data_IF_701382423721
#
_entry.id   IF_701382423721
#
_cell.length_a   1.000
_cell.length_b   1.000
_cell.length_c   1.000
_cell.angle_alpha   90.00
_cell.angle_beta   90.00
_cell.angle_gamma   90.00
#
_symmetry.space_group_name_H-M   'P 1'
#
loop_
_entity.id
_entity.type
_entity.pdbx_description
1 polymer ?
#
# COMPACT_ATOMS: atom_id res chain seq x y z
N UNK A 1 -48.77 -19.17 -18.74
CA UNK A 1 -48.31 -18.43 -18.58
C UNK A 1 -48.35 -17.91 -16.94
N UNK A 2 -47.06 -18.07 -16.35
CA UNK A 2 -46.84 -18.05 -14.84
C UNK A 2 -45.65 -17.27 -14.59
N UNK A 3 -45.23 -16.56 -15.11
CA UNK A 3 -43.39 -16.08 -14.48
C UNK A 3 -43.49 -15.48 -12.80
N UNK A 4 -42.50 -16.81 -12.01
CA UNK A 4 -42.35 -16.62 -11.02
C UNK A 4 -41.01 -17.67 -10.82
N UNK A 5 -40.05 -17.15 -10.39
CA UNK A 5 -38.89 -17.70 -10.16
C UNK A 5 -38.29 -18.90 -10.60
N UNK A 6 -37.16 -18.52 -11.41
CA UNK A 6 -36.07 -19.28 -11.78
C UNK A 6 -35.58 -19.07 -10.79
N UNK A 7 -34.95 -20.65 -10.29
CA UNK A 7 -34.37 -21.33 -9.47
C UNK A 7 -32.70 -20.62 -10.38
N UNK A 8 -31.95 -20.55 -8.54
CA UNK A 8 -30.60 -21.33 -8.69
C UNK A 8 -29.55 -21.70 -9.90
N UNK A 9 -29.42 -20.42 -10.23
CA UNK A 9 -28.48 -20.49 -11.31
C UNK A 9 -27.03 -19.47 -11.01
N UNK A 10 -26.35 -20.24 -10.42
CA UNK A 10 -24.59 -19.92 -10.47
C UNK A 10 -23.52 -19.29 -10.69
N UNK A 11 -22.38 -19.96 -9.67
CA UNK A 11 -21.20 -19.22 -9.30
C UNK A 11 -21.40 -17.93 -8.34
N UNK A 12 -21.00 -18.22 -6.99
CA UNK A 12 -20.23 -18.82 -6.24
C UNK A 12 -18.60 -18.55 -7.14
N UNK A 13 -18.34 -17.41 -7.32
CA UNK A 13 -16.51 -17.00 -7.59
C UNK A 13 -16.08 -16.96 -5.85
N UNK A 14 -15.71 -17.95 -5.13
CA UNK A 14 -14.91 -18.12 -4.29
C UNK A 14 -13.33 -18.17 -5.10
N UNK A 15 -13.18 -17.02 -5.49
CA UNK A 15 -11.27 -17.59 -6.03
C UNK A 15 -11.01 -17.65 -4.63
N UNK A 16 -10.60 -19.61 -4.78
CA UNK A 16 -9.49 -19.72 -3.85
C UNK A 16 -7.74 -19.51 -4.34
N UNK A 17 -7.24 -18.99 -4.21
CA UNK A 17 -5.67 -18.96 -4.12
C UNK A 17 -4.91 -18.90 -2.43
N UNK A 18 -5.18 -20.28 -2.55
CA UNK A 18 -4.50 -20.97 -1.47
C UNK A 18 -2.98 -21.41 -2.25
N UNK A 19 -2.43 -20.42 -1.89
CA UNK A 19 -0.70 -20.50 -2.02
C UNK A 19 0.11 -19.45 -0.77
N UNK A 20 0.28 -20.64 0.45
CA UNK A 20 1.07 -19.88 1.42
C UNK A 20 1.55 -18.91 2.17
N UNK A 21 0.10 -17.86 2.18
CA UNK A 21 0.13 -16.40 3.04
C UNK A 21 -0.13 -16.64 4.33
N UNK A 22 -0.40 -18.01 4.56
CA UNK A 22 -1.33 -18.41 5.80
C UNK A 22 -1.03 -17.74 7.41
N UNK A 23 0.36 -17.85 7.34
CA UNK A 23 1.08 -17.65 8.63
C UNK A 23 1.63 -15.71 8.99
N UNK A 24 1.30 -15.06 7.99
CA UNK A 24 2.13 -13.95 7.67
C UNK A 24 0.97 -12.90 7.13
N UNK A 25 0.73 -12.43 8.10
CA UNK A 25 -0.58 -10.83 7.78
C UNK A 25 -0.13 -9.68 7.69
N UNK A 26 -0.20 -9.14 6.47
CA UNK A 26 0.81 -8.07 5.93
C UNK A 26 -0.34 -6.82 6.47
N UNK A 27 -0.47 -5.69 6.44
CA UNK A 27 -0.74 -4.95 7.02
C UNK A 27 -0.18 -2.85 6.31
N UNK A 28 -0.81 -2.14 5.94
CA UNK A 28 -0.09 -0.64 5.80
C UNK A 28 -0.21 0.14 7.44
N UNK A 29 0.37 0.57 7.71
CA UNK A 29 0.64 1.42 8.89
C UNK A 29 0.82 3.06 8.23
N UNK A 30 -0.07 3.71 8.22
CA UNK A 30 0.25 5.35 7.66
C UNK A 30 0.95 6.09 8.75
N UNK A 31 2.01 6.19 9.57
CA UNK A 31 2.49 7.35 10.17
C UNK A 31 2.64 8.36 10.05
N UNK A 32 1.92 9.11 10.80
CA UNK A 32 2.12 11.20 11.19
C UNK A 32 3.17 11.35 11.53
N UNK A 33 4.34 11.66 10.86
CA UNK A 33 5.62 12.45 11.23
C UNK A 33 6.87 12.40 10.25
N UNK A 34 7.94 12.44 10.27
CA UNK A 34 9.00 13.09 9.53
C UNK A 34 9.67 11.32 9.64
N UNK A 35 9.77 10.62 8.63
CA UNK A 35 10.35 9.65 8.07
C UNK A 35 11.77 9.19 9.16
N UNK A 36 12.39 10.14 9.28
CA UNK A 36 13.53 9.73 10.12
C UNK A 36 13.35 9.11 11.50
N UNK A 37 12.15 9.35 11.79
CA UNK A 37 11.40 8.95 13.27
C UNK A 37 11.26 7.55 13.53
N UNK A 38 10.90 6.99 12.03
CA UNK A 38 10.06 5.82 11.91
C UNK A 38 11.52 5.03 11.18
N UNK A 39 12.29 3.72 11.88
CA UNK A 39 13.44 3.36 11.70
C UNK A 39 12.54 1.91 11.50
N UNK A 40 12.96 1.05 10.45
CA UNK A 40 12.90 -0.18 9.38
C UNK A 40 13.60 -1.48 11.11
N UNK A 41 12.32 -2.05 11.58
CA UNK A 41 12.58 -3.18 12.95
C UNK A 41 11.31 -4.17 13.25
N UNK A 42 12.49 -4.83 14.12
CA UNK A 42 11.23 -5.58 14.59
C UNK A 42 10.61 -4.87 15.59
N UNK A 43 9.41 -5.35 15.99
CA UNK A 43 9.32 -4.67 17.90
C UNK A 43 7.63 -5.65 17.85
N UNK A 44 7.11 -5.36 19.01
CA UNK A 44 5.43 -6.18 19.34
C UNK A 44 4.88 -5.35 18.88
N UNK A 45 4.21 -6.29 17.81
CA UNK A 45 3.02 -5.35 17.38
C UNK A 45 1.74 -5.07 17.90
N UNK A 46 1.42 -3.68 16.95
CA UNK A 46 0.52 -2.54 17.96
C UNK A 46 -0.26 -2.40 16.92
N UNK A 47 -1.93 -2.54 17.02
CA UNK A 47 -2.57 -2.62 16.25
C UNK A 47 -2.64 -0.55 15.57
N UNK A 48 -3.14 -0.50 14.58
CA UNK A 48 -2.96 0.72 14.19
C UNK A 48 -3.85 1.03 12.67
N UNK A 49 -4.63 2.08 13.59
CA UNK A 49 -6.08 2.49 12.28
C UNK A 49 -5.21 4.27 11.61
N UNK A 50 -5.49 3.89 10.47
CA UNK A 50 -4.63 4.83 9.11
C UNK A 50 -5.87 6.01 9.74
N UNK A 51 -6.28 6.29 10.55
CA UNK A 51 -7.06 7.49 10.95
C UNK A 51 -6.82 8.82 10.88
N UNK A 52 -7.15 9.75 10.41
CA UNK A 52 -6.33 11.31 9.74
C UNK A 52 -5.42 11.50 9.28
N UNK A 53 -4.87 10.21 7.90
CA UNK A 53 -3.53 9.75 7.81
C UNK A 53 -3.57 10.85 6.20
N UNK A 54 -4.72 11.09 6.12
CA UNK A 54 -4.66 12.32 4.43
C UNK A 54 -4.04 13.02 4.32
N UNK A 55 -3.32 13.18 3.15
CA UNK A 55 -2.60 14.33 2.77
C UNK A 55 -3.38 15.89 2.46
N UNK A 56 -3.18 16.87 3.85
CA UNK A 56 -3.96 18.21 3.20
C UNK A 56 -2.94 18.45 2.75
N UNK A 57 -3.36 19.82 2.04
CA UNK A 57 -2.94 20.88 1.92
C UNK A 57 -4.44 21.92 1.64
N UNK A 58 -3.36 23.14 1.46
CA UNK A 58 -4.14 24.84 1.10
C UNK A 58 -4.90 24.53 0.05
N UNK A 59 -6.35 25.18 0.23
CA UNK A 59 -7.00 25.03 -1.46
C UNK A 59 -6.17 25.81 -2.41
N UNK A 60 -5.48 27.42 -2.07
CA UNK A 60 -4.88 28.12 -2.91
C UNK A 60 -3.26 27.72 -3.37
N UNK A 61 -2.67 26.70 -2.75
CA UNK A 61 -1.50 25.90 -3.03
C UNK A 61 -1.90 24.79 -3.80
N UNK A 62 -3.17 23.79 -3.64
CA UNK A 62 -3.48 23.09 -4.48
C UNK A 62 -3.61 23.95 -5.68
N UNK A 63 -4.64 24.80 -6.08
CA UNK A 63 -4.90 25.72 -7.09
C UNK A 63 -3.54 26.17 -8.12
N UNK A 64 -3.30 26.85 -7.21
CA UNK A 64 -1.87 27.46 -7.90
C UNK A 64 -0.41 27.10 -7.98
N UNK A 65 -0.29 26.79 -7.15
CA UNK A 65 1.30 26.70 -6.72
C UNK A 65 1.71 25.07 -6.26
N UNK A 66 1.01 24.32 -6.94
CA UNK A 66 1.46 22.62 -6.91
C UNK A 66 1.19 22.09 -8.08
N UNK A 67 2.18 21.31 -8.32
CA UNK A 67 2.79 20.87 -9.94
C UNK A 67 1.91 19.46 -9.99
N UNK A 68 0.68 19.32 -11.18
CA UNK A 68 0.16 18.73 -11.51
C UNK A 68 0.12 17.29 -11.71
N UNK A 69 1.20 16.47 -11.02
CA UNK A 69 1.71 15.03 -10.90
C UNK A 69 1.78 15.10 -9.32
N UNK A 70 1.91 15.89 -8.54
CA UNK A 70 1.61 16.01 -7.39
C UNK A 70 0.68 16.28 -6.27
N UNK A 71 -0.25 16.73 -7.14
CA UNK A 71 -1.79 16.82 -7.37
C UNK A 71 -2.38 15.20 -7.46
N UNK A 72 -2.15 14.88 -8.36
CA UNK A 72 -2.47 13.55 -9.01
C UNK A 72 -1.76 12.44 -7.93
N UNK A 73 -0.80 11.90 -7.55
CA UNK A 73 -0.20 12.26 -6.58
C UNK A 73 -0.96 11.77 -4.85
N UNK A 74 -1.52 13.06 -4.78
CA UNK A 74 -2.09 12.79 -3.19
C UNK A 74 -3.26 12.86 -3.55
N UNK A 75 -4.20 12.63 -4.58
CA UNK A 75 -5.77 12.20 -4.81
C UNK A 75 -5.36 10.71 -5.05
N UNK A 76 -4.48 9.89 -5.49
CA UNK A 76 -3.95 8.41 -5.21
C UNK A 76 -3.65 8.04 -4.09
N UNK A 77 -2.87 8.94 -2.93
CA UNK A 77 -2.75 8.65 -1.67
C UNK A 77 -3.99 8.71 -0.85
N UNK A 78 -4.73 9.70 -1.42
CA UNK A 78 -5.75 10.08 -0.22
C UNK A 78 -6.85 8.91 -0.42
N UNK A 79 -7.28 8.24 -1.67
CA UNK A 79 -7.83 7.26 -1.54
C UNK A 79 -7.39 5.60 -1.30
N UNK A 80 -6.22 5.88 -1.38
CA UNK A 80 -5.17 4.51 -0.95
C UNK A 80 -6.22 4.36 0.67
N UNK A 81 -5.82 5.55 1.74
CA UNK A 81 -6.00 5.89 2.99
C UNK A 81 -7.81 5.10 2.94
N UNK A 82 -8.90 6.02 1.80
CA UNK A 82 -10.17 5.97 2.04
C UNK A 82 -10.30 4.24 2.11
N UNK A 83 -9.25 3.40 1.02
CA UNK A 83 -9.53 2.39 0.68
C UNK A 83 -9.03 1.18 2.19
N UNK A 84 -8.22 1.87 2.79
CA UNK A 84 -7.71 1.27 4.03
C UNK A 84 -8.54 1.31 5.47
N UNK A 85 -9.42 2.69 5.21
CA UNK A 85 -10.63 2.48 6.43
C UNK A 85 -11.70 2.16 5.57
N UNK A 86 -12.54 1.88 4.63
CA UNK A 86 -13.34 1.25 4.12
C UNK A 86 -13.53 -0.39 3.95
N UNK A 87 -12.59 -1.35 4.60
CA UNK A 87 -12.66 -2.79 5.09
C UNK A 87 -12.46 -3.23 3.57
N UNK A 88 -11.50 -2.50 2.77
CA UNK A 88 -11.00 -2.85 1.51
C UNK A 88 -12.00 -2.43 0.53
N UNK A 89 -12.68 -1.50 0.00
CA UNK A 89 -13.50 -1.04 -1.08
C UNK A 89 -12.79 -0.95 -2.11
N UNK A 90 -13.01 -1.67 -3.12
CA UNK A 90 -12.13 -1.69 -4.22
C UNK A 90 -12.52 -0.46 -5.53
N UNK A 91 -13.26 0.32 -5.39
CA UNK A 91 -13.81 1.37 -5.85
C UNK A 91 -12.13 2.27 -5.97
N UNK A 92 -12.24 2.05 -4.54
CA UNK A 92 -10.96 3.47 -3.76
C UNK A 92 -9.47 2.84 -4.27
N UNK A 93 -9.15 1.27 -4.25
CA UNK A 93 -8.14 1.30 -4.37
C UNK A 93 -8.16 1.28 -5.93
N UNK A 94 -9.08 0.69 -6.97
CA UNK A 94 -8.83 1.47 -8.04
C UNK A 94 -8.50 2.73 -9.05
N UNK A 95 -9.14 3.61 -8.14
CA UNK A 95 -8.16 5.11 -7.88
C UNK A 95 -7.45 5.31 -7.75
N UNK A 96 -6.69 4.84 -6.48
CA UNK A 96 -5.18 5.06 -6.12
C UNK A 96 -4.13 4.67 -7.27
N UNK A 97 -4.56 3.28 -7.66
CA UNK A 97 -3.79 2.67 -8.21
C UNK A 97 -3.67 3.49 -10.17
N UNK A 98 -4.95 3.80 -10.42
CA UNK A 98 -4.63 4.78 -11.79
C UNK A 98 -4.15 5.76 -11.40
N UNK A 99 -4.53 6.57 -10.22
CA UNK A 99 -3.59 8.06 -9.65
C UNK A 99 -2.04 7.78 -9.88
N UNK A 100 -1.39 6.75 -9.11
CA UNK A 100 -0.17 6.27 -9.01
C UNK A 100 0.56 5.59 -10.15
N UNK A 101 -0.05 5.07 -11.10
CA UNK A 101 0.14 4.95 -12.66
C UNK A 101 0.41 5.74 -13.60
N UNK A 102 0.08 6.97 -13.55
CA UNK A 102 -0.06 8.08 -13.77
C UNK A 102 1.05 8.93 -13.33
N UNK A 103 1.37 8.84 -12.43
CA UNK A 103 2.62 9.63 -11.61
C UNK A 103 3.76 8.86 -11.62
N UNK A 104 4.05 6.98 -12.07
CA UNK A 104 4.66 6.66 -12.51
C UNK A 104 6.50 6.95 -12.75
N UNK A 105 6.50 7.78 -14.13
CA UNK A 105 7.22 8.21 -14.07
C UNK A 105 8.25 8.90 -13.39
N UNK A 106 7.86 9.82 -13.25
CA UNK A 106 8.35 10.88 -12.35
C UNK A 106 8.27 11.00 -10.67
N UNK A 107 7.46 9.98 -10.29
CA UNK A 107 7.75 10.32 -8.25
C UNK A 107 7.67 8.52 -7.82
N UNK A 108 8.75 8.59 -7.31
CA UNK A 108 9.43 7.62 -6.64
C UNK A 108 8.07 6.74 -5.66
N UNK A 109 8.03 7.85 -4.91
CA UNK A 109 6.86 7.56 -4.20
C UNK A 109 5.66 6.42 -4.66
N UNK A 110 5.47 7.08 -5.83
CA UNK A 110 4.14 6.08 -6.09
C UNK A 110 4.59 4.47 -6.82
N UNK A 111 5.59 4.70 -7.12
CA UNK A 111 6.14 3.00 -7.11
C UNK A 111 6.11 2.57 -6.19
N UNK A 112 6.90 2.76 -4.72
CA UNK A 112 6.82 2.34 -3.88
C UNK A 112 5.15 2.14 -3.37
N UNK A 113 4.46 3.17 -3.42
CA UNK A 113 2.73 2.96 -3.40
C UNK A 113 2.02 1.70 -3.85
N UNK A 114 2.31 1.60 -5.48
CA UNK A 114 1.99 0.49 -6.40
C UNK A 114 2.77 -0.67 -5.98
N UNK A 115 4.08 -0.73 -5.37
CA UNK A 115 4.19 -2.08 -4.63
C UNK A 115 3.34 -2.66 -3.38
N UNK A 116 3.27 -1.55 -2.53
CA UNK A 116 2.72 -1.63 -1.41
C UNK A 116 0.84 -2.54 -1.88
N UNK A 117 0.70 -1.58 -2.97
CA UNK A 117 -0.50 -2.21 -3.06
C UNK A 117 -0.91 -3.67 -3.99
N UNK A 118 0.12 -4.05 -4.63
CA UNK A 118 0.66 -5.25 -4.87
C UNK A 118 0.53 -6.65 -3.86
N UNK A 119 1.35 -5.99 -2.78
CA UNK A 119 1.68 -7.18 -1.62
C UNK A 119 0.00 -6.80 -1.05
N UNK A 120 -0.92 -5.99 -0.96
CA UNK A 120 -1.94 -6.40 -0.23
C UNK A 120 -3.34 -7.40 -1.52
N UNK A 121 -2.95 -7.13 -2.55
CA UNK A 121 -3.85 -7.87 -3.85
C UNK A 121 -3.44 -9.22 -3.55
N UNK A 122 -2.26 -9.80 -2.82
CA UNK A 122 -1.50 -10.95 -3.02
C UNK A 122 -0.83 -11.28 -4.21
N UNK A 123 -0.15 -10.00 -5.14
CA UNK A 123 0.77 -10.55 -5.95
C UNK A 123 2.22 -9.63 -5.63
N UNK A 124 2.58 -11.05 -4.81
CA UNK A 124 4.05 -10.06 -4.06
C UNK A 124 5.27 -10.41 -5.53
N UNK A 125 4.75 -11.32 -6.61
CA UNK A 125 6.22 -11.02 -7.54
C UNK A 125 5.95 -9.51 -8.40
N UNK A 126 4.52 -9.33 -8.66
CA UNK A 126 4.49 -7.89 -9.29
C UNK A 126 4.94 -6.53 -8.59
N UNK A 127 4.83 -6.97 -7.09
CA UNK A 127 5.20 -5.64 -5.95
C UNK A 127 6.61 -5.41 -5.93
N UNK A 128 7.30 -6.96 -6.22
CA UNK A 128 8.67 -7.08 -6.28
C UNK A 128 9.42 -6.02 -7.70
N UNK A 129 8.54 -6.15 -8.86
CA UNK A 129 9.24 -5.46 -9.53
C UNK A 129 9.18 -3.81 -9.24
N UNK A 130 7.97 -3.27 -8.68
CA UNK A 130 7.81 -1.83 -8.47
C UNK A 130 8.96 -1.29 -7.56
N UNK A 131 9.43 -2.21 -6.80
CA UNK A 131 10.42 -1.42 -5.55
C UNK A 131 11.87 -2.11 -6.20
N UNK A 132 11.91 -2.77 -7.14
CA UNK A 132 13.44 -2.94 -7.85
C UNK A 132 13.22 -1.21 -8.76
N UNK A 133 12.51 -0.62 -8.91
CA UNK A 133 12.64 0.22 -10.08
C UNK A 133 12.79 1.19 -9.58
N UNK A 134 12.71 1.62 -8.23
CA UNK A 134 13.16 2.81 -7.18
C UNK A 134 14.77 2.93 -7.70
N UNK A 135 14.79 4.36 -7.87
CA UNK A 135 16.48 4.89 -7.76
C UNK A 135 16.59 6.07 -6.98
N UNK A 136 15.91 6.64 -6.58
CA UNK A 136 15.85 7.62 -4.95
C UNK A 136 14.73 7.12 -4.55
N UNK A 137 15.95 6.96 -3.11
CA UNK A 137 15.08 6.49 -1.82
C UNK A 137 15.01 7.47 -0.56
N UNK A 138 15.01 9.03 -1.17
CA UNK A 138 14.59 10.17 -0.64
C UNK A 138 13.32 10.24 -0.18
N UNK A 139 12.37 9.88 -0.86
CA UNK A 139 11.02 10.13 -1.12
C UNK A 139 10.59 11.61 -0.35
N UNK A 140 10.66 12.93 -1.23
CA UNK A 140 10.82 14.02 -0.58
C UNK A 140 8.99 14.00 -0.52
N UNK A 141 8.02 13.75 -1.02
CA UNK A 141 6.68 13.88 -0.24
C UNK A 141 6.35 13.06 1.30
N UNK A 142 6.80 11.94 0.90
CA UNK A 142 6.52 11.61 2.20
C UNK A 142 7.00 12.73 3.28
N UNK A 143 8.04 13.22 3.31
CA UNK A 143 8.77 14.12 4.38
C UNK A 143 8.05 15.11 4.55
N UNK A 144 7.55 15.84 3.34
CA UNK A 144 7.13 17.20 2.81
C UNK A 144 5.41 16.92 3.61
N UNK A 145 5.00 15.81 3.12
CA UNK A 145 3.73 15.87 3.84
C UNK A 145 3.65 14.75 5.60
N UNK A 146 4.51 14.58 5.99
CA UNK A 146 4.61 14.24 7.03
C UNK A 146 3.95 12.84 7.30
N UNK A 147 4.07 11.92 6.06
CA UNK A 147 3.15 10.60 5.71
C UNK A 147 4.35 9.64 5.52
N UNK A 148 3.85 8.53 6.71
CA UNK A 148 5.12 7.33 6.63
C UNK A 148 4.43 6.47 6.43
N UNK A 149 3.80 5.62 4.62
CA UNK A 149 3.06 4.30 4.33
C UNK A 149 4.50 3.10 5.27
N UNK A 150 4.46 2.41 5.61
CA UNK A 150 4.79 1.05 6.41
C UNK A 150 4.21 -0.11 6.42
N UNK A 151 5.01 -0.90 5.41
CA UNK A 151 4.66 -2.29 5.50
C UNK A 151 4.81 -2.72 6.71
N UNK A 152 3.98 -3.54 7.13
CA UNK A 152 3.71 -4.42 8.70
C UNK A 152 3.79 -5.20 8.65
N UNK A 153 4.49 -6.54 8.44
CA UNK A 153 4.59 -8.07 8.66
C UNK A 153 4.58 -8.61 10.07
N UNK A 154 2.95 -9.34 10.16
CA UNK A 154 2.80 -9.86 11.59
C UNK A 154 3.61 -11.31 11.62
N UNK A 155 4.20 -11.53 12.93
CA UNK A 155 4.75 -12.86 13.31
C UNK A 155 3.63 -13.48 14.22
N UNK A 156 3.77 -14.58 14.28
CA UNK A 156 3.25 -15.28 15.01
C UNK A 156 3.68 -15.21 16.66
N UNK A 157 4.76 -14.65 16.79
CA UNK A 157 4.90 -14.31 18.51
C UNK A 157 4.98 -13.12 19.00
N UNK A 158 3.49 -12.47 18.02
CA UNK A 158 2.78 -11.09 19.00
C UNK A 158 3.59 -10.06 18.68
N UNK A 159 5.06 -10.20 17.77
CA UNK A 159 6.06 -9.21 17.05
C UNK A 159 5.31 -8.91 15.84
N UNK A 160 6.46 -7.61 15.04
CA UNK A 160 5.92 -7.59 13.62
C UNK A 160 7.30 -6.83 13.32
N UNK A 161 7.47 -7.10 11.73
CA UNK A 161 8.33 -6.24 11.84
C UNK A 161 7.61 -5.14 10.32
N UNK A 162 8.46 -4.18 10.74
CA UNK A 162 7.98 -2.74 10.26
C UNK A 162 9.11 -2.04 9.45
N UNK A 163 8.19 -1.97 8.23
CA UNK A 163 9.40 -1.78 6.80
C UNK A 163 8.99 -0.64 6.55
N UNK A 164 9.62 0.76 6.39
CA UNK A 164 9.75 1.80 6.63
C UNK A 164 10.15 2.31 5.08
N UNK A 165 9.44 3.89 4.54
CA UNK A 165 9.75 4.01 3.13
C UNK A 165 11.41 4.57 3.07
N UNK A 166 12.45 3.46 3.05
CA UNK A 166 13.65 3.50 3.00
C UNK A 166 14.60 2.69 2.59
N UNK A 167 15.76 2.96 2.03
CA UNK A 167 16.71 1.76 1.25
C UNK A 167 16.50 0.32 2.31
N UNK A 168 16.93 0.19 3.49
CA UNK A 168 16.93 -0.29 3.91
C UNK A 168 15.17 -1.15 4.43
N UNK A 169 14.37 -0.56 4.65
CA UNK A 169 12.84 -1.01 4.56
C UNK A 169 12.36 -1.64 3.16
N UNK A 170 12.92 -1.12 1.73
CA UNK A 170 12.85 -1.99 0.14
C UNK A 170 13.40 -3.22 0.57
N UNK A 171 14.95 -3.29 0.69
CA UNK A 171 15.99 -4.41 0.84
C UNK A 171 14.95 -5.18 1.65
N UNK A 172 14.70 -5.33 2.59
CA UNK A 172 14.09 -6.48 3.30
C UNK A 172 12.71 -6.95 2.70
N UNK A 173 11.49 -6.13 2.79
CA UNK A 173 10.49 -6.21 1.55
C UNK A 173 10.96 -7.06 0.54
N UNK A 174 12.22 -6.66 -0.12
CA UNK A 174 12.30 -7.43 -1.31
C UNK A 174 13.03 -9.24 -1.45
N UNK A 175 13.76 -8.85 -0.18
CA UNK A 175 14.30 -10.00 0.58
C UNK A 175 13.18 -11.25 1.07
N UNK A 176 11.84 -10.88 1.90
CA UNK A 176 10.98 -11.59 2.48
C UNK A 176 10.15 -11.70 0.84
N UNK A 177 9.60 -10.91 0.23
CA UNK A 177 9.47 -11.09 -1.43
C UNK A 177 9.89 -12.48 -2.25
N UNK A 178 11.40 -12.64 -2.61
CA UNK A 178 11.75 -13.16 -2.99
C UNK A 178 12.38 -14.80 -2.27
N UNK A 179 12.12 -15.18 -0.84
CA UNK A 179 12.02 -16.17 0.29
C UNK A 179 11.19 -17.19 0.01
N UNK A 180 9.83 -16.23 -0.23
CA UNK A 180 8.50 -17.04 -0.88
C UNK A 180 8.30 -17.68 -1.83
N UNK A 181 9.36 -17.51 -2.53
CA UNK A 181 9.37 -18.67 -3.74
C UNK A 181 10.37 -19.90 -3.80
N UNK A 182 10.52 -20.33 -2.79
CA UNK A 182 11.70 -21.32 -2.26
C UNK A 182 11.63 -21.51 -1.04
N UNK A 183 10.44 -22.27 -0.46
CA UNK A 183 10.09 -22.58 1.13
C UNK A 183 9.65 -24.27 -0.06
N UNK A 184 10.33 -24.91 1.15
CA UNK A 184 9.53 -26.71 0.69
C UNK A 184 8.64 -27.12 0.86
#
# INVERSE_FOLDING_TARGET
MDFGNLTDLFHCFTFSSEINLRKMRFEIHIYKGHPAFFETKEAPYVPYENVETYIESSFDYMTHGMAKEEKIFIEGFNHFVDYLLSDGDEYFLHEAKKAFAHTYGQIEESKYMLGLIRILEGNPRDAGRFFKEIRDFSFPRFIQYYRVPTLVVKTENGKALYLTPSKEGIEKILSLLQNEGNLP
#
